data_IF_455102065599
#
_entry.id   IF_455102065599
#
_cell.length_a   1.000
_cell.length_b   1.000
_cell.length_c   1.000
_cell.angle_alpha   90.00
_cell.angle_beta   90.00
_cell.angle_gamma   90.00
#
_symmetry.space_group_name_H-M   'P 1'
#
loop_
_entity.id
_entity.type
_entity.pdbx_description
1 polymer ?
#
# COMPACT_ATOMS: atom_id res chain seq x y z
N UNK A 1 0.36 3.82 -25.82
CA UNK A 1 -0.97 4.68 -24.55
C UNK A 1 -0.19 6.30 -25.21
N UNK A 2 -1.62 6.42 -25.63
CA UNK A 2 -1.57 8.32 -25.98
C UNK A 2 -2.01 8.72 -24.76
N UNK A 3 -1.44 9.98 -24.91
CA UNK A 3 -1.77 11.35 -24.12
C UNK A 3 -3.25 11.63 -23.86
N UNK A 4 -4.47 11.20 -25.02
CA UNK A 4 -5.79 11.11 -24.30
C UNK A 4 -6.10 10.54 -22.99
N UNK A 5 -5.19 9.54 -22.90
CA UNK A 5 -5.72 8.77 -21.81
C UNK A 5 -5.29 9.34 -20.53
N UNK A 6 -4.30 9.66 -20.31
CA UNK A 6 -3.66 10.51 -18.84
C UNK A 6 -4.66 11.67 -18.86
N UNK A 7 -4.94 12.72 -19.96
CA UNK A 7 -5.86 13.84 -19.72
C UNK A 7 -7.45 13.47 -19.43
N UNK A 8 -7.84 11.99 -19.83
CA UNK A 8 -9.48 11.98 -19.44
C UNK A 8 -9.42 11.07 -18.44
N UNK A 9 -8.19 10.51 -17.65
CA UNK A 9 -8.13 10.05 -16.17
C UNK A 9 -8.37 10.97 -15.08
N UNK A 10 -7.65 12.40 -15.49
CA UNK A 10 -7.78 13.17 -14.82
C UNK A 10 -8.66 14.47 -14.56
N UNK A 11 -9.81 14.21 -15.56
CA UNK A 11 -11.03 15.40 -15.71
C UNK A 11 -12.19 15.30 -14.90
N UNK A 12 -11.78 14.41 -14.40
CA UNK A 12 -13.28 13.97 -13.17
C UNK A 12 -12.82 13.51 -12.02
N UNK A 13 -11.53 13.05 -11.55
CA UNK A 13 -11.27 13.08 -10.37
C UNK A 13 -11.39 13.58 -9.25
N UNK A 14 -12.34 13.68 -8.48
CA UNK A 14 -11.99 14.86 -7.14
C UNK A 14 -10.77 15.06 -6.82
N UNK A 15 -10.69 16.16 -6.84
CA UNK A 15 -8.92 16.51 -5.54
C UNK A 15 -9.48 16.03 -3.97
N UNK A 16 -9.42 14.82 -3.44
CA UNK A 16 -9.72 14.73 -2.19
C UNK A 16 -9.05 14.86 -1.50
N UNK A 17 -7.48 15.46 -1.98
CA UNK A 17 -6.42 15.60 -1.35
C UNK A 17 -5.71 14.23 -0.86
N UNK A 18 -4.73 14.76 0.10
CA UNK A 18 -3.93 13.35 0.35
C UNK A 18 -4.94 13.05 1.95
N UNK A 19 -4.71 11.86 2.17
CA UNK A 19 -5.76 10.81 3.43
C UNK A 19 -4.55 11.64 4.54
N UNK A 20 -5.41 11.70 5.77
CA UNK A 20 -4.70 12.18 6.63
C UNK A 20 -4.68 11.18 7.83
N UNK A 21 -5.52 10.07 7.63
CA UNK A 21 -5.48 9.02 8.83
C UNK A 21 -4.17 8.00 8.59
N UNK A 22 -3.14 7.74 9.40
CA UNK A 22 -2.39 7.04 9.77
C UNK A 22 -2.47 5.71 9.11
N UNK A 23 -1.66 5.40 8.25
CA UNK A 23 -1.68 4.26 6.83
C UNK A 23 -0.34 3.63 7.15
N UNK A 24 -0.24 1.89 7.44
CA UNK A 24 0.37 1.05 7.05
C UNK A 24 0.16 0.63 5.73
N UNK A 25 1.60 -0.11 4.89
CA UNK A 25 1.44 -1.04 4.41
C UNK A 25 2.84 -2.34 4.21
N UNK A 26 1.97 -3.18 4.00
CA UNK A 26 2.79 -4.30 4.27
C UNK A 26 3.20 -4.83 2.72
N UNK A 27 4.55 -5.07 2.41
CA UNK A 27 5.26 -5.51 1.41
C UNK A 27 5.08 -6.62 1.26
N UNK A 28 4.87 -8.18 0.60
CA UNK A 28 5.21 -9.46 0.64
C UNK A 28 6.15 -9.18 -1.14
N UNK A 29 7.04 -10.78 -0.45
CA UNK A 29 7.59 -10.90 -1.61
C UNK A 29 6.88 -11.37 -2.95
N UNK A 30 6.12 -11.95 -3.06
CA UNK A 30 5.11 -12.39 -4.08
C UNK A 30 3.86 -11.78 -4.38
N UNK A 31 3.66 -10.85 -4.18
CA UNK A 31 2.69 -10.11 -4.48
C UNK A 31 2.90 -9.21 -5.51
N UNK A 32 2.02 -8.07 -5.75
CA UNK A 32 2.37 -7.05 -6.80
C UNK A 32 3.27 -6.11 -5.82
N UNK A 33 3.92 -5.96 -5.84
CA UNK A 33 5.43 -4.71 -5.34
C UNK A 33 4.44 -3.07 -5.27
N UNK A 34 4.22 -3.06 -4.00
CA UNK A 34 3.47 -1.59 -4.00
C UNK A 34 4.20 -0.46 -4.42
N UNK A 35 4.80 0.60 -4.74
CA UNK A 35 5.85 1.90 -4.94
C UNK A 35 5.22 2.78 -3.82
N UNK A 36 6.64 2.63 -3.32
CA UNK A 36 6.07 3.69 -2.33
C UNK A 36 6.06 4.82 -2.27
N UNK A 37 6.61 5.33 -3.45
CA UNK A 37 6.28 6.72 -3.69
C UNK A 37 4.70 7.49 -4.14
N UNK A 38 4.01 6.59 -4.78
CA UNK A 38 2.20 6.68 -5.20
C UNK A 38 1.96 6.42 -3.95
N UNK A 39 1.98 5.60 -2.66
CA UNK A 39 1.43 5.89 -1.43
C UNK A 39 1.62 6.20 -0.62
N UNK A 40 3.03 7.05 -0.63
CA UNK A 40 3.21 8.60 0.16
C UNK A 40 2.62 9.84 -0.39
N UNK A 41 2.52 9.83 -1.68
CA UNK A 41 1.69 11.12 -2.45
C UNK A 41 -0.15 11.03 -1.80
N UNK A 42 -0.31 9.58 -1.93
CA UNK A 42 -2.22 9.87 -1.86
C UNK A 42 -2.62 9.65 -0.21
N UNK A 43 -1.73 9.18 0.84
CA UNK A 43 -1.80 8.22 1.78
C UNK A 43 -0.95 8.85 2.86
N UNK A 44 -1.66 9.23 3.98
CA UNK A 44 -0.30 9.29 5.35
C UNK A 44 0.67 7.92 5.92
N UNK A 45 1.19 7.78 4.77
CA UNK A 45 2.08 6.38 5.19
C UNK A 45 2.92 6.18 6.45
N UNK A 46 2.98 5.57 7.08
CA UNK A 46 3.78 5.58 8.76
C UNK A 46 4.56 4.22 9.32
N UNK A 47 4.20 3.27 8.19
CA UNK A 47 4.29 2.21 8.45
C UNK A 47 4.84 1.36 6.98
N UNK A 48 6.26 1.01 6.65
CA UNK A 48 6.36 0.32 5.48
C UNK A 48 7.79 -1.19 5.94
N UNK A 49 6.97 -1.89 6.63
CA UNK A 49 7.91 -3.42 6.69
C UNK A 49 7.94 -4.04 5.01
N UNK A 50 8.76 -4.71 4.28
CA UNK A 50 8.84 -5.14 3.40
C UNK A 50 9.55 -6.99 4.13
N UNK A 51 8.64 -8.22 3.93
CA UNK A 51 9.10 -9.36 3.73
C UNK A 51 9.56 -10.17 2.76
N UNK A 52 10.11 -11.01 2.99
CA UNK A 52 10.76 -11.92 2.39
C UNK A 52 10.16 -13.18 1.85
N UNK A 53 8.86 -13.55 2.35
CA UNK A 53 8.22 -14.57 1.71
C UNK A 53 6.48 -14.24 1.80
N UNK A 54 5.56 -14.61 1.05
CA UNK A 54 4.46 -14.53 0.84
C UNK A 54 4.22 -14.00 -0.15
N UNK A 55 3.16 -13.57 -0.72
CA UNK A 55 2.02 -12.88 -1.59
C UNK A 55 0.78 -12.21 -1.32
N UNK A 56 -0.19 -12.50 -2.23
CA UNK A 56 -1.68 -11.84 -2.74
C UNK A 56 -2.59 -11.96 -1.41
N UNK A 57 -2.17 -13.64 -0.90
CA UNK A 57 -2.82 -14.57 -0.07
C UNK A 57 -2.08 -14.95 1.69
N UNK A 58 -1.42 -13.48 1.56
CA UNK A 58 -0.39 -13.54 3.37
C UNK A 58 -1.04 -13.89 4.58
N UNK A 59 -2.38 -13.90 4.39
CA UNK A 59 -3.26 -14.03 5.36
C UNK A 59 -3.12 -15.67 5.72
N UNK A 60 -2.39 -16.41 4.60
CA UNK A 60 -2.91 -18.19 4.85
C UNK A 60 -1.04 -18.73 4.01
N UNK A 61 -0.63 -18.10 3.51
CA UNK A 61 0.80 -18.26 3.24
C UNK A 61 1.88 -17.36 4.09
N UNK A 62 1.27 -16.58 4.15
CA UNK A 62 2.88 -15.87 5.39
C UNK A 62 1.51 -15.65 6.78
N UNK A 63 1.17 -15.83 7.32
CA UNK A 63 0.17 -15.28 8.20
C UNK A 63 1.29 -14.93 9.87
N UNK A 64 1.96 -15.94 9.77
CA UNK A 64 3.07 -15.09 11.07
C UNK A 64 3.77 -14.14 11.05
N UNK A 65 4.17 -13.74 9.66
CA UNK A 65 4.57 -12.05 9.19
C UNK A 65 3.39 -11.18 9.36
N UNK A 66 2.15 -12.04 8.47
CA UNK A 66 1.27 -11.03 9.03
C UNK A 66 0.79 -10.18 9.64
N UNK A 67 0.21 -11.53 11.20
CA UNK A 67 -0.13 -11.54 12.33
C UNK A 67 1.02 -11.00 13.05
N UNK A 68 2.19 -10.80 13.30
CA UNK A 68 3.52 -9.94 13.56
C UNK A 68 3.40 -8.95 13.16
N UNK A 69 2.75 -7.90 12.08
CA UNK A 69 3.11 -6.61 11.51
C UNK A 69 2.02 -6.13 12.05
N UNK A 70 0.90 -6.81 11.95
CA UNK A 70 -0.50 -6.21 12.32
C UNK A 70 -0.62 -5.90 14.25
N UNK A 71 0.01 -6.47 14.56
CA UNK A 71 0.87 -6.74 16.38
C UNK A 71 1.74 -5.35 16.59
N UNK A 72 2.33 -5.22 15.43
CA UNK A 72 3.37 -4.10 15.62
C UNK A 72 2.92 -2.47 15.10
N UNK A 73 2.35 -2.65 14.38
CA UNK A 73 1.50 -1.41 13.82
C UNK A 73 0.41 -1.30 14.36
N UNK A 74 -0.03 -1.85 15.47
CA UNK A 74 -1.73 -1.11 15.97
C UNK A 74 -1.00 -1.40 17.63
N UNK A 75 -0.25 -2.07 18.35
CA UNK A 75 0.20 -2.64 19.61
C UNK A 75 1.06 -1.00 20.45
N UNK A 76 1.83 -0.59 19.36
CA UNK A 76 3.31 0.12 19.57
C UNK A 76 2.31 1.54 19.75
#
# INVERSE_FOLDING_TARGET
MSRAHFEEADKDRPDTGRGTVPTGVAVFADDFLSIRRFAERDHNVVHWPEFDRGGHFSGTDAADLLTGDLRAFFWA
#
